data_IF_177527714530
#
_entry.id   IF_177527714530
#
_cell.length_a   1.000
_cell.length_b   1.000
_cell.length_c   1.000
_cell.angle_alpha   90.00
_cell.angle_beta   90.00
_cell.angle_gamma   90.00
#
_symmetry.space_group_name_H-M   'P 1'
#
loop_
_entity.id
_entity.type
_entity.pdbx_description
1 polymer ?
#
# COMPACT_ATOMS: atom_id res chain seq x y z
N UNK A 1 4.56 0.73 -10.50
CA UNK A 1 4.29 1.73 -9.53
C UNK A 1 5.01 1.74 -8.63
N UNK A 2 5.16 2.71 -7.55
CA UNK A 2 5.53 2.28 -6.19
C UNK A 2 4.12 2.71 -5.20
N UNK A 3 3.93 2.04 -4.28
CA UNK A 3 3.36 2.11 -3.40
C UNK A 3 3.72 2.33 -1.97
N UNK A 4 3.17 2.91 -0.70
CA UNK A 4 3.66 3.34 0.80
C UNK A 4 2.81 3.89 1.63
N UNK A 5 3.13 3.44 2.84
CA UNK A 5 2.91 4.40 3.69
C UNK A 5 3.97 4.92 5.00
N UNK A 6 2.59 5.65 5.72
CA UNK A 6 3.31 6.02 6.66
C UNK A 6 2.68 5.69 8.16
N UNK A 7 3.56 5.45 8.99
CA UNK A 7 3.16 5.06 11.01
C UNK A 7 4.10 6.17 11.65
N UNK A 8 3.49 6.08 13.14
CA UNK A 8 3.85 6.69 13.89
C UNK A 8 5.61 5.68 14.33
N UNK A 9 6.42 6.47 14.82
CA UNK A 9 8.03 6.09 15.36
C UNK A 9 8.03 4.88 16.31
N UNK A 10 7.99 3.45 16.22
CA UNK A 10 7.94 2.14 17.28
C UNK A 10 6.61 1.61 17.18
N UNK A 11 6.13 2.16 15.86
CA UNK A 11 5.40 1.17 15.22
C UNK A 11 5.70 -0.28 14.84
N UNK A 12 5.04 -1.48 15.18
CA UNK A 12 5.52 -2.83 14.82
C UNK A 12 4.51 -3.04 13.69
N UNK A 13 5.67 -3.03 12.70
CA UNK A 13 5.40 -3.55 11.28
C UNK A 13 5.55 -4.79 10.84
N UNK A 14 6.04 -6.02 11.80
CA UNK A 14 7.07 -6.98 11.67
C UNK A 14 5.59 -7.92 10.53
N UNK A 15 4.56 -7.74 11.09
CA UNK A 15 3.22 -8.15 9.80
C UNK A 15 3.63 -8.28 8.71
N UNK A 16 3.63 -6.82 7.96
CA UNK A 16 3.59 -6.41 6.79
C UNK A 16 5.25 -6.83 6.11
N UNK A 17 6.49 -6.87 6.67
CA UNK A 17 7.70 -6.97 6.74
C UNK A 17 7.79 -8.37 6.05
N UNK A 18 7.18 -9.30 7.28
CA UNK A 18 7.20 -10.69 6.60
C UNK A 18 6.46 -11.01 5.31
N UNK A 19 5.45 -10.14 4.91
CA UNK A 19 5.00 -10.48 3.39
C UNK A 19 5.41 -9.62 2.44
N UNK A 20 6.09 -8.47 2.32
CA UNK A 20 6.36 -7.56 1.63
C UNK A 20 7.67 -7.36 2.07
N UNK A 21 8.71 -8.43 1.79
CA UNK A 21 10.45 -8.39 1.74
C UNK A 21 11.28 -7.06 1.18
N UNK A 22 10.40 -6.79 -0.05
CA UNK A 22 10.57 -5.86 -0.69
C UNK A 22 10.30 -4.13 -0.14
N UNK A 23 10.35 -4.07 0.99
CA UNK A 23 9.98 -3.14 1.42
C UNK A 23 11.02 -1.96 2.10
N UNK A 24 10.95 -0.88 1.72
CA UNK A 24 12.04 -0.20 2.38
C UNK A 24 11.51 1.09 2.85
N UNK A 25 12.45 1.42 3.71
CA UNK A 25 11.94 3.29 4.68
C UNK A 25 12.44 4.34 3.71
N UNK A 26 11.33 4.89 3.60
CA UNK A 26 11.87 6.23 2.58
C UNK A 26 11.53 7.63 3.66
N UNK A 27 13.08 8.35 3.32
CA UNK A 27 13.76 9.14 4.47
C UNK A 27 12.87 11.02 4.27
N UNK A 28 12.23 11.12 5.10
CA UNK A 28 12.01 12.34 5.00
C UNK A 28 10.13 12.92 5.17
N UNK A 29 9.64 12.44 5.99
CA UNK A 29 8.44 12.46 6.69
C UNK A 29 8.21 13.44 7.45
N UNK A 30 8.89 13.46 8.11
CA UNK A 30 9.17 14.73 9.29
C UNK A 30 9.54 13.63 11.15
N UNK A 31 9.75 14.82 12.08
CA UNK A 31 10.06 13.92 13.13
C UNK A 31 8.70 12.85 13.74
N UNK A 32 8.90 11.93 14.24
CA UNK A 32 8.61 10.92 14.65
C UNK A 32 7.29 10.07 13.85
N UNK A 33 7.68 9.68 12.95
CA UNK A 33 6.99 9.24 11.85
C UNK A 33 8.58 8.45 10.86
N UNK A 34 7.64 7.89 10.44
CA UNK A 34 8.84 6.71 9.41
C UNK A 34 7.56 6.48 8.11
N UNK A 35 8.82 6.51 7.18
CA UNK A 35 7.93 6.64 5.24
C UNK A 35 8.24 4.99 5.05
N UNK A 36 7.71 3.95 4.45
CA UNK A 36 7.62 2.94 4.24
C UNK A 36 6.81 3.02 2.63
N UNK A 37 7.72 1.84 1.75
CA UNK A 37 7.31 2.14 0.49
C UNK A 37 7.86 0.89 -0.30
N UNK A 38 7.25 0.53 -1.14
CA UNK A 38 7.19 -1.36 -2.12
C UNK A 38 7.14 -0.57 -3.48
N UNK A 39 7.88 -1.22 -4.69
CA UNK A 39 8.02 -1.15 -5.83
C UNK A 39 9.19 0.33 -6.45
N UNK A 40 9.98 0.51 -7.15
CA UNK A 40 10.51 1.34 -7.13
C UNK A 40 10.30 2.45 -8.16
N UNK A 41 10.48 3.77 -7.69
CA UNK A 41 10.30 5.39 -7.54
C UNK A 41 10.65 5.40 -9.12
N UNK A 42 10.11 6.30 -9.74
CA UNK A 42 10.65 6.68 -11.17
C UNK A 42 11.80 7.09 -10.93
N UNK A 43 12.33 8.29 -9.42
CA UNK A 43 13.23 9.01 -9.82
C UNK A 43 14.71 8.91 -9.31
N UNK A 44 15.15 7.03 -8.69
CA UNK A 44 16.28 6.47 -8.13
C UNK A 44 17.13 5.76 -9.46
N UNK A 45 16.15 5.35 -10.12
CA UNK A 45 17.37 4.21 -10.75
C UNK A 45 17.78 4.79 -12.59
N UNK A 46 18.17 6.06 -12.66
CA UNK A 46 18.46 6.35 -14.13
C UNK A 46 20.67 7.15 -14.03
N UNK A 47 20.91 6.43 -12.95
CA UNK A 47 21.61 6.37 -12.98
C UNK A 47 22.89 4.69 -13.45
N UNK A 48 23.30 4.80 -14.35
CA UNK A 48 24.06 3.78 -15.10
C UNK A 48 23.29 2.78 -15.54
N UNK A 49 22.26 2.26 -16.67
CA UNK A 49 22.76 2.06 -18.06
C UNK A 49 22.74 0.52 -17.66
N UNK A 50 22.51 -0.41 -16.67
CA UNK A 50 22.82 -1.88 -16.36
C UNK A 50 21.22 -2.18 -15.41
N UNK A 51 20.36 -2.92 -16.37
CA UNK A 51 19.21 -3.79 -16.01
C UNK A 51 20.20 -5.52 -15.24
N UNK A 52 20.96 -5.02 -14.27
CA UNK A 52 21.78 -6.36 -13.71
C UNK A 52 21.67 -6.52 -12.31
N UNK A 53 21.35 -5.76 -11.24
CA UNK A 53 21.69 -5.86 -10.09
C UNK A 53 19.69 -5.72 -9.64
N UNK A 54 18.72 -7.17 -9.94
CA UNK A 54 17.86 -7.88 -9.15
C UNK A 54 17.52 -6.29 -8.13
N UNK A 55 16.65 -5.40 -8.80
CA UNK A 55 15.72 -4.09 -8.92
C UNK A 55 14.26 -4.87 -8.72
N UNK A 56 13.70 -4.60 -8.08
CA UNK A 56 12.09 -4.99 -7.32
C UNK A 56 11.27 -4.66 -8.86
N UNK A 57 10.42 -5.42 -9.69
CA UNK A 57 9.82 -5.15 -10.77
C UNK A 57 8.93 -4.35 -10.40
N UNK A 58 8.80 -3.07 -11.18
CA UNK A 58 7.26 -1.99 -10.96
C UNK A 58 6.14 -3.01 -10.79
N UNK A 59 5.57 -2.42 -9.60
CA UNK A 59 3.84 -3.01 -8.92
C UNK A 59 3.41 -2.57 -10.56
N UNK A 60 2.37 -3.74 -10.63
CA UNK A 60 0.85 -3.59 -10.67
C UNK A 60 0.10 -2.62 -9.94
N UNK A 61 -1.01 -2.15 -10.99
CA UNK A 61 -1.87 -1.19 -10.01
C UNK A 61 -2.78 -2.05 -9.31
N UNK A 62 -2.89 -3.53 -9.36
CA UNK A 62 -3.83 -4.46 -8.36
C UNK A 62 -2.56 -4.24 -7.50
N UNK A 63 -1.86 -4.91 -7.62
CA UNK A 63 -0.73 -5.29 -6.08
C UNK A 63 -0.34 -4.05 -5.71
N UNK A 64 -0.93 -2.75 -5.86
CA UNK A 64 -0.53 -1.81 -5.31
C UNK A 64 -2.01 -1.87 -4.26
N UNK A 65 -3.00 -1.99 -5.00
CA UNK A 65 -4.26 -1.70 -4.34
C UNK A 65 -4.31 -3.20 -2.99
N UNK A 66 -3.66 -3.96 -3.67
CA UNK A 66 -3.56 -5.11 -2.51
C UNK A 66 -2.67 -4.55 -1.55
N UNK A 67 -1.84 -4.33 -1.46
CA UNK A 67 -0.26 -3.72 -0.52
C UNK A 67 -1.25 -2.81 0.20
N UNK A 68 -1.90 -2.00 -0.22
CA UNK A 68 -2.10 -0.52 0.38
C UNK A 68 -3.53 -1.42 1.57
N UNK A 69 -4.37 -2.30 0.66
CA UNK A 69 -5.55 -2.87 1.50
C UNK A 69 -4.54 -4.00 2.95
N UNK A 70 -3.43 -4.56 2.60
CA UNK A 70 -3.08 -5.35 3.66
C UNK A 70 -2.50 -4.93 4.70
N UNK A 71 -1.64 -3.75 4.04
CA UNK A 71 -1.32 -2.48 5.45
C UNK A 71 -2.54 -1.86 5.98
N UNK A 72 -3.32 -1.46 5.50
CA UNK A 72 -4.21 -0.70 6.53
C UNK A 72 -5.36 -2.25 7.67
N UNK A 73 -5.18 -3.06 6.95
CA UNK A 73 -5.45 -4.10 7.64
C UNK A 73 -4.36 -4.47 8.91
N UNK A 74 -3.43 -4.69 8.84
CA UNK A 74 -2.18 -4.72 9.34
C UNK A 74 -2.19 -3.83 10.59
N UNK A 75 -2.51 -2.16 10.44
CA UNK A 75 -2.04 -1.22 10.98
C UNK A 75 -3.80 -0.05 10.59
N UNK A 76 -4.82 -0.74 11.61
CA UNK A 76 -6.10 -0.25 10.98
C UNK A 76 -6.07 1.53 11.02
N UNK A 77 -5.15 2.19 11.65
CA UNK A 77 -4.67 3.94 11.75
C UNK A 77 -4.10 4.32 10.75
N UNK A 78 -3.10 3.39 10.08
CA UNK A 78 -2.26 3.74 9.02
C UNK A 78 -2.99 4.23 7.43
N UNK A 79 -2.32 5.31 7.11
CA UNK A 79 -2.99 5.61 5.63
C UNK A 79 -1.63 5.43 4.55
N UNK A 80 -2.23 3.96 4.12
CA UNK A 80 -1.18 3.76 2.92
C UNK A 80 -1.85 5.14 1.16
N UNK A 81 -0.50 4.78 0.52
CA UNK A 81 -1.44 5.85 -0.77
C UNK A 81 -0.05 4.67 -1.78
N UNK A 82 -0.86 5.18 -3.08
CA UNK A 82 -0.17 4.83 -4.42
C UNK A 82 0.69 5.97 -5.21
N UNK A 83 1.50 5.28 -5.55
CA UNK A 83 2.62 6.86 -6.55
C UNK A 83 1.78 7.23 -6.99
N UNK A 84 1.78 8.39 -7.31
CA UNK A 84 0.92 9.49 -8.64
C UNK A 84 -0.78 9.75 -7.89
N UNK A 85 -1.08 9.42 -6.86
CA UNK A 85 -1.99 9.17 -5.55
C UNK A 85 -1.58 9.34 -4.66
N UNK A 86 -1.47 11.25 -3.94
CA UNK A 86 -1.24 11.47 -2.70
C UNK A 86 -2.33 10.51 -1.30
N UNK A 87 -1.91 10.59 -0.24
CA UNK A 87 -3.03 9.92 1.09
C UNK A 87 -4.34 10.31 0.70
N UNK A 88 -4.20 11.84 0.47
CA UNK A 88 -5.95 12.20 0.15
C UNK A 88 -6.71 11.89 -0.79
N UNK A 89 -6.26 11.37 -1.71
CA UNK A 89 -6.83 10.52 -2.94
C UNK A 89 -7.49 8.83 -2.73
N UNK A 90 -6.38 8.07 -1.51
CA UNK A 90 -6.43 7.24 -1.25
C UNK A 90 -7.20 6.32 0.03
N UNK A 91 -7.53 7.75 0.80
CA UNK A 91 -8.78 7.66 1.74
C UNK A 91 -10.25 7.82 1.15
N UNK A 92 -10.57 8.17 -0.27
CA UNK A 92 -11.08 7.49 -1.16
C UNK A 92 -11.62 5.86 -1.31
N UNK A 93 -10.59 4.91 -0.98
CA UNK A 93 -10.97 3.57 -1.66
C UNK A 93 -11.65 2.90 -0.05
N UNK A 94 -11.62 3.72 1.54
CA UNK A 94 -12.54 3.51 2.55
C UNK A 94 -14.32 4.17 2.60
N UNK A 95 -14.18 4.95 1.78
CA UNK A 95 -15.32 5.43 1.82
C UNK A 95 -15.76 6.75 0.70
N UNK A 96 -15.88 6.00 -0.86
CA UNK A 96 -16.71 6.72 -2.07
C UNK A 96 -18.01 6.30 -1.72
N UNK A 97 -18.76 7.08 -0.84
CA UNK A 97 -20.14 6.50 -1.22
C UNK A 97 -20.07 8.20 -2.15
N UNK A 98 -20.47 7.67 -3.56
CA UNK A 98 -20.92 8.64 -4.47
C UNK A 98 -22.13 7.95 -5.32
N UNK A 99 -23.63 8.20 -4.53
CA UNK A 99 -24.71 8.13 -5.52
C UNK A 99 -24.79 7.92 -6.72
N UNK A 100 -24.87 6.78 -7.26
CA UNK A 100 -24.78 6.02 -8.48
C UNK A 100 -25.13 7.39 -9.68
N UNK A 101 -25.40 8.30 -10.10
CA UNK A 101 -25.93 9.72 -10.57
C UNK A 101 -24.57 9.70 -11.73
N UNK A 102 -23.24 9.40 -11.41
CA UNK A 102 -22.48 9.97 -12.56
C UNK A 102 -21.54 8.76 -13.05
N UNK A 103 -21.69 7.45 -12.71
CA UNK A 103 -21.09 6.60 -13.01
C UNK A 103 -21.65 5.46 -14.02
N UNK A 104 -21.05 5.11 -15.62
CA UNK A 104 -21.34 3.95 -16.07
C UNK A 104 -20.75 3.06 -15.52
N UNK A 105 -21.78 1.71 -15.84
CA UNK A 105 -21.52 0.75 -15.77
C UNK A 105 -20.40 -0.45 -15.46
N UNK A 106 -19.90 0.04 -16.36
CA UNK A 106 -18.38 -0.53 -16.90
C UNK A 106 -17.44 0.28 -15.55
N UNK A 107 -17.98 1.28 -15.05
CA UNK A 107 -16.76 2.00 -13.87
C UNK A 107 -17.63 1.63 -12.65
N UNK A 108 -18.63 0.87 -12.64
CA UNK A 108 -19.07 0.77 -11.58
C UNK A 108 -19.27 -1.22 -11.31
N UNK A 109 -18.43 -1.51 -12.25
CA UNK A 109 -18.24 -3.01 -11.84
C UNK A 109 -16.51 -3.06 -12.20
N UNK A 110 -16.11 -2.00 -12.31
CA UNK A 110 -14.11 -2.03 -12.12
C UNK A 110 -14.25 -1.57 -10.39
N UNK A 111 -15.14 -1.01 -10.28
CA UNK A 111 -15.12 -0.40 -8.99
C UNK A 111 -14.92 -1.51 -7.59
N UNK A 112 -16.26 -2.20 -7.95
CA UNK A 112 -16.83 -3.27 -7.34
C UNK A 112 -15.29 -3.98 -7.15
N UNK A 113 -14.90 -4.75 -8.41
CA UNK A 113 -13.46 -5.49 -8.51
C UNK A 113 -12.14 -4.92 -7.47
N UNK A 114 -11.98 -3.65 -7.38
CA UNK A 114 -11.07 -3.00 -6.91
C UNK A 114 -11.51 -3.07 -5.53
N UNK A 115 -12.76 -2.34 -4.86
CA UNK A 115 -12.76 -2.76 -3.38
C UNK A 115 -12.90 -4.07 -3.13
N UNK A 116 -13.43 -4.85 -3.88
CA UNK A 116 -13.48 -7.02 -3.34
C UNK A 116 -11.89 -7.24 -3.14
N UNK A 117 -10.91 -6.45 -4.15
CA UNK A 117 -9.66 -6.99 -3.77
C UNK A 117 -8.86 -6.50 -2.21
N UNK A 118 -9.15 -4.91 -2.43
CA UNK A 118 -8.54 -4.56 -1.67
C UNK A 118 -9.45 -4.87 -0.08
N UNK A 119 -10.68 -5.34 0.44
CA UNK A 119 -11.55 -6.10 1.16
C UNK A 119 -10.57 -6.92 1.68
N UNK A 120 -10.25 -8.67 0.42
CA UNK A 120 -10.00 -9.00 0.80
C UNK A 120 -8.28 -8.91 1.16
N UNK A 121 -7.45 -7.75 0.72
CA UNK A 121 -6.19 -7.86 1.36
C UNK A 121 -6.13 -7.52 2.91
N UNK A 122 -6.90 -6.69 2.68
CA UNK A 122 -7.31 -6.25 4.52
C UNK A 122 -7.05 -7.28 5.30
N UNK A 123 -8.44 -8.24 4.62
CA UNK A 123 -8.42 -9.06 6.25
C UNK A 123 -7.24 -10.16 6.30
N UNK A 124 -6.46 -10.11 5.20
CA UNK A 124 -5.03 -11.01 5.31
C UNK A 124 -4.25 -10.42 5.97
N UNK A 125 -4.33 -8.59 6.12
CA UNK A 125 -3.15 -7.84 6.95
C UNK A 125 -3.79 -7.99 7.95
N UNK A 126 -4.90 -7.95 8.45
CA UNK A 126 -5.76 -8.15 10.08
C UNK A 126 -4.96 -9.19 10.65
N UNK A 127 -5.21 -10.60 9.51
CA UNK A 127 -5.14 -12.06 10.71
C UNK A 127 -3.38 -11.93 10.21
N UNK A 128 -2.82 -11.84 9.43
CA UNK A 128 -1.47 -11.54 9.86
C UNK A 128 -0.87 -10.89 11.01
N UNK A 129 -1.37 -9.63 11.04
CA UNK A 129 -1.05 -8.73 12.72
C UNK A 129 -1.20 -9.73 13.54
N UNK A 130 -2.71 -10.10 13.74
CA UNK A 130 -3.00 -11.29 14.71
C UNK A 130 -2.08 -12.60 15.23
N UNK A 131 -1.75 -13.10 14.20
CA UNK A 131 -0.53 -14.20 14.28
C UNK A 131 0.47 -13.45 15.05
N UNK A 132 1.35 -12.27 14.67
CA UNK A 132 2.50 -11.91 15.24
C UNK A 132 2.20 -11.75 16.58
N UNK A 133 1.40 -11.61 17.03
CA UNK A 133 0.99 -11.02 18.39
C UNK A 133 0.91 -11.91 19.10
N UNK A 134 0.56 -13.51 18.53
CA UNK A 134 0.34 -14.26 19.68
C UNK A 134 1.86 -15.56 19.45
N UNK A 135 2.53 -15.25 19.16
CA UNK A 135 3.87 -16.22 18.86
C UNK A 135 4.94 -15.08 19.36
N UNK A 136 4.68 -14.11 20.88
CA UNK A 136 5.26 -13.34 21.25
C UNK A 136 4.66 -13.67 22.66
#
# INVERSE_FOLDING_TARGET
>A
MEAGFVVAEGTDISAIEKVFPDLWEDEGYGEGVRSYVCGSSSDEHDSDGSDADGNPEWMSFDECVEFCGFVEGAIPETTAYIEGNGPWAMSMIRRKNFSRYSMTDPEVKEHIQVSNRYWAAFKRGKTAAEKVKTQE
#
